data_IF_008566619962
#
_entry.id   IF_008566619962
#
_cell.length_a   1.000
_cell.length_b   1.000
_cell.length_c   1.000
_cell.angle_alpha   90.00
_cell.angle_beta   90.00
_cell.angle_gamma   90.00
#
_symmetry.space_group_name_H-M   'P 1'
#
loop_
_entity.id
_entity.type
_entity.pdbx_description
1 polymer ?
#
# COMPACT_ATOMS: atom_id res chain seq x y z
N UNK A 1 -42.92 -5.08 21.91
CA UNK A 1 -42.00 -3.68 21.82
C UNK A 1 -40.57 -4.08 22.80
N UNK A 2 -39.81 -3.48 22.29
CA UNK A 2 -37.84 -3.99 22.03
C UNK A 2 -37.97 -5.39 21.57
N UNK A 3 -37.74 -5.09 20.41
CA UNK A 3 -36.92 -6.12 19.18
C UNK A 3 -35.69 -5.61 19.52
N UNK A 4 -34.28 -6.08 20.07
CA UNK A 4 -33.33 -5.38 20.27
C UNK A 4 -32.43 -5.42 19.09
N UNK A 5 -32.04 -3.98 18.73
CA UNK A 5 -30.77 -3.65 18.22
C UNK A 5 -29.55 -4.44 18.84
N UNK A 6 -29.31 -5.59 18.22
CA UNK A 6 -27.84 -5.97 18.47
C UNK A 6 -27.32 -7.28 17.60
N UNK A 7 -27.43 -7.11 16.64
CA UNK A 7 -26.64 -7.54 15.78
C UNK A 7 -25.83 -6.57 14.91
N UNK A 8 -24.55 -6.50 14.95
CA UNK A 8 -23.83 -5.21 13.51
C UNK A 8 -24.07 -6.34 12.21
N UNK A 9 -25.45 -6.22 11.71
CA UNK A 9 -25.75 -6.59 10.35
C UNK A 9 -25.06 -5.85 9.29
N UNK A 10 -24.70 -6.23 8.01
CA UNK A 10 -24.00 -5.68 6.45
C UNK A 10 -24.39 -4.46 6.83
N UNK A 11 -25.61 -4.07 7.14
CA UNK A 11 -26.11 -2.91 6.64
C UNK A 11 -25.48 -1.52 8.19
N UNK A 12 -25.31 -1.81 8.82
CA UNK A 12 -24.33 -1.29 10.29
C UNK A 12 -23.32 -0.32 9.54
N UNK A 13 -22.16 -1.99 9.15
CA UNK A 13 -20.73 -1.67 8.03
C UNK A 13 -20.93 -0.39 7.54
N UNK A 14 -22.19 -0.97 6.27
CA UNK A 14 -21.93 -0.15 5.37
C UNK A 14 -22.14 1.50 5.46
N UNK A 15 -23.72 2.09 6.51
CA UNK A 15 -24.03 2.96 7.12
C UNK A 15 -22.15 3.50 8.09
N UNK A 16 -21.74 2.77 8.30
CA UNK A 16 -20.18 3.44 8.49
C UNK A 16 -19.56 3.57 7.55
N UNK A 17 -19.41 2.95 6.65
CA UNK A 17 -18.36 3.24 5.23
C UNK A 17 -19.02 4.29 4.66
N UNK A 18 -20.28 5.14 4.68
CA UNK A 18 -21.12 5.86 4.36
C UNK A 18 -21.06 7.12 4.58
N UNK A 19 -20.81 7.17 6.14
CA UNK A 19 -21.03 8.37 7.37
C UNK A 19 -19.69 9.77 7.02
N UNK A 20 -18.34 9.04 6.08
CA UNK A 20 -17.64 10.11 6.23
C UNK A 20 -17.78 10.34 4.81
N UNK A 21 -18.08 10.06 3.41
CA UNK A 21 -18.68 10.53 2.39
C UNK A 21 -20.27 11.64 2.47
N UNK A 22 -20.91 11.41 3.15
CA UNK A 22 -22.06 12.08 3.61
C UNK A 22 -21.59 13.42 4.06
N UNK A 23 -20.52 13.53 5.32
CA UNK A 23 -19.87 14.21 5.73
C UNK A 23 -19.49 15.24 5.21
N UNK A 24 -18.83 14.80 4.08
CA UNK A 24 -17.81 15.06 3.47
C UNK A 24 -18.59 16.02 1.72
N UNK A 25 -19.88 15.62 1.56
CA UNK A 25 -20.30 16.17 0.73
C UNK A 25 -20.30 15.48 -0.70
N UNK A 26 -19.78 14.36 -0.68
CA UNK A 26 -19.30 13.43 -1.75
C UNK A 26 -20.06 12.41 -2.06
N UNK A 27 -21.20 11.90 -1.62
CA UNK A 27 -21.92 11.09 -1.67
C UNK A 27 -22.87 11.16 -2.35
N UNK A 28 -23.35 9.87 -3.09
CA UNK A 28 -24.57 10.76 -3.99
C UNK A 28 -25.89 10.67 -2.90
N UNK A 29 -26.93 11.16 -3.65
CA UNK A 29 -28.32 11.39 -2.77
C UNK A 29 -28.95 10.45 -2.48
N UNK A 30 -28.82 9.01 -3.48
CA UNK A 30 -29.19 7.88 -2.84
C UNK A 30 -28.69 7.19 -1.66
N UNK A 31 -27.57 7.67 -1.66
CA UNK A 31 -26.25 7.19 -0.40
C UNK A 31 -26.94 8.33 0.77
N UNK A 32 -26.80 9.27 0.58
CA UNK A 32 -27.87 10.04 1.83
C UNK A 32 -28.85 9.64 2.47
N UNK A 33 -29.99 9.39 0.95
CA UNK A 33 -31.17 9.67 1.93
C UNK A 33 -31.55 7.75 2.75
N UNK A 34 -30.69 6.62 2.30
CA UNK A 34 -30.22 5.58 2.59
C UNK A 34 -29.56 5.69 3.78
N UNK A 35 -28.71 6.57 4.34
CA UNK A 35 -28.48 6.76 5.13
C UNK A 35 -28.83 7.31 6.67
N UNK A 36 -29.58 8.49 6.30
CA UNK A 36 -30.29 9.08 6.67
C UNK A 36 -31.78 8.04 7.60
N UNK A 37 -32.04 7.03 6.60
CA UNK A 37 -33.35 6.09 7.00
C UNK A 37 -32.72 5.21 7.56
N UNK A 38 -31.43 4.88 7.22
CA UNK A 38 -30.76 3.76 8.46
C UNK A 38 -30.37 4.31 10.15
N UNK A 39 -30.36 5.79 10.05
CA UNK A 39 -29.86 6.55 11.12
C UNK A 39 -31.09 6.51 12.20
N UNK A 40 -32.16 7.08 11.37
CA UNK A 40 -33.91 7.25 12.03
C UNK A 40 -33.90 5.43 12.71
N UNK A 41 -33.83 4.68 12.26
CA UNK A 41 -33.84 3.22 12.77
C UNK A 41 -32.66 2.84 14.17
N UNK A 42 -32.13 3.06 13.74
CA UNK A 42 -30.34 2.99 15.02
C UNK A 42 -30.01 3.85 15.25
N UNK A 43 -30.02 3.53 16.88
CA UNK A 43 -29.69 4.33 18.01
C UNK A 43 -28.15 4.36 18.01
N UNK A 44 -27.25 3.13 17.83
CA UNK A 44 -25.27 3.81 17.78
C UNK A 44 -25.24 3.98 16.80
N UNK A 45 -25.67 4.06 15.45
CA UNK A 45 -24.89 4.70 14.41
C UNK A 45 -25.25 6.45 14.68
N UNK A 46 -26.47 6.60 15.06
CA UNK A 46 -27.13 8.26 14.74
C UNK A 46 -26.25 8.91 15.93
N UNK A 47 -25.69 8.08 17.13
CA UNK A 47 -24.82 8.71 18.23
C UNK A 47 -23.68 8.55 17.88
N UNK A 48 -23.13 8.35 16.64
CA UNK A 48 -21.73 8.26 15.99
C UNK A 48 -21.39 8.81 15.15
N UNK A 49 -22.73 9.25 13.94
CA UNK A 49 -22.70 10.21 13.51
C UNK A 49 -23.05 12.18 13.65
N UNK A 50 -23.51 11.53 14.81
CA UNK A 50 -23.61 13.13 15.61
C UNK A 50 -22.32 13.44 16.59
N UNK A 51 -21.59 12.74 16.68
CA UNK A 51 -20.01 12.87 17.39
C UNK A 51 -19.19 12.80 16.07
N UNK A 52 -19.23 12.39 14.95
CA UNK A 52 -18.65 12.81 14.15
C UNK A 52 -19.00 14.03 12.94
N UNK A 53 -20.08 14.32 12.95
CA UNK A 53 -20.71 15.73 13.02
C UNK A 53 -19.93 17.00 13.72
N UNK A 54 -20.23 16.33 15.18
CA UNK A 54 -19.79 17.50 16.21
C UNK A 54 -18.42 17.85 16.02
N UNK A 55 -17.39 16.45 15.45
CA UNK A 55 -15.57 16.71 15.61
C UNK A 55 -15.54 17.67 13.71
N UNK A 56 -16.48 17.46 12.90
CA UNK A 56 -16.33 18.30 11.69
C UNK A 56 -16.97 19.57 11.67
N UNK A 57 -17.20 20.10 13.02
CA UNK A 57 -17.80 21.19 13.25
C UNK A 57 -16.82 21.87 13.85
N UNK A 58 -16.06 21.29 14.91
CA UNK A 58 -15.50 21.47 15.71
C UNK A 58 -14.14 21.89 15.33
N UNK A 59 -13.48 21.42 14.00
CA UNK A 59 -12.19 21.47 12.87
C UNK A 59 -12.83 22.69 11.35
N UNK A 60 -14.24 22.59 11.75
CA UNK A 60 -14.36 23.98 10.81
C UNK A 60 -14.02 25.50 11.50
N UNK A 61 -14.31 25.64 12.56
CA UNK A 61 -14.44 26.76 13.78
C UNK A 61 -12.62 27.38 13.16
N UNK A 62 -12.76 28.54 12.62
CA UNK A 62 -11.20 29.52 12.51
C UNK A 62 -10.84 29.40 13.90
N UNK A 63 -9.18 28.93 13.76
CA UNK A 63 -8.33 29.15 14.76
C UNK A 63 -8.12 30.40 15.33
N UNK A 64 -8.57 30.07 16.60
CA UNK A 64 -7.85 31.61 16.81
C UNK A 64 -6.90 31.97 17.23
N UNK A 65 -5.99 31.09 16.82
CA UNK A 65 -4.63 31.16 16.66
C UNK A 65 -3.92 31.52 15.53
N UNK A 66 -3.26 32.59 15.33
CA UNK A 66 -2.68 33.46 13.98
C UNK A 66 -1.54 31.89 13.26
N UNK A 67 -1.97 31.44 12.35
CA UNK A 67 -0.47 30.35 12.06
C UNK A 67 0.46 31.04 11.16
N UNK A 68 1.25 31.30 11.30
CA UNK A 68 2.79 32.02 10.47
C UNK A 68 3.56 30.88 9.67
N UNK A 69 2.69 30.35 8.92
CA UNK A 69 3.03 29.10 8.21
C UNK A 69 5.21 29.55 8.36
N UNK A 70 5.76 30.79 7.65
CA UNK A 70 6.87 31.27 7.64
C UNK A 70 7.70 30.98 8.49
N UNK A 71 7.04 31.51 9.48
CA UNK A 71 7.90 31.40 10.76
C UNK A 71 8.02 30.62 11.45
N UNK A 72 6.96 29.34 11.25
CA UNK A 72 6.74 27.95 11.44
C UNK A 72 8.06 27.43 10.72
N UNK A 73 8.22 27.56 9.72
CA UNK A 73 9.20 27.05 7.92
C UNK A 73 10.67 27.16 8.68
N UNK A 74 10.82 28.30 8.76
CA UNK A 74 11.92 29.38 9.84
C UNK A 74 12.80 28.79 10.66
N UNK A 75 11.97 28.40 11.70
CA UNK A 75 12.27 27.51 12.97
C UNK A 75 12.41 26.05 12.69
N UNK A 76 11.84 25.47 11.64
CA UNK A 76 12.17 24.02 11.48
C UNK A 76 13.50 23.76 10.58
N UNK A 77 13.76 25.09 9.82
CA UNK A 77 15.07 25.15 8.86
C UNK A 77 16.12 25.50 9.90
N UNK A 78 16.27 26.47 10.91
CA UNK A 78 16.65 26.04 11.82
C UNK A 78 17.32 25.42 12.79
N UNK A 79 16.49 24.40 13.02
CA UNK A 79 16.46 23.54 13.76
C UNK A 79 17.63 21.97 12.71
N UNK A 80 17.06 21.88 11.62
CA UNK A 80 17.67 21.28 10.26
C UNK A 80 19.36 21.55 10.12
N UNK A 81 19.45 22.82 10.20
CA UNK A 81 20.73 23.38 10.23
C UNK A 81 21.39 23.57 11.79
N UNK A 82 21.08 23.36 12.55
CA UNK A 82 21.59 23.01 13.93
C UNK A 82 22.23 21.71 14.13
N UNK A 83 23.54 21.62 14.72
CA UNK A 83 24.22 20.82 14.85
C UNK A 83 23.80 20.22 15.86
N UNK A 84 23.68 18.54 15.70
CA UNK A 84 22.96 17.76 16.68
C UNK A 84 23.94 18.01 18.40
N UNK A 85 23.19 17.86 19.19
CA UNK A 85 23.59 18.38 20.14
C UNK A 85 24.30 16.84 20.47
N UNK A 86 25.46 16.74 20.50
CA UNK A 86 26.37 15.97 21.07
C UNK A 86 25.43 14.96 22.68
N UNK A 87 25.36 14.37 22.44
CA UNK A 87 24.72 13.01 23.58
C UNK A 87 26.03 13.09 24.35
N UNK A 88 26.13 13.59 25.22
CA UNK A 88 27.23 13.16 26.17
C UNK A 88 27.44 11.86 26.49
N UNK A 89 28.12 11.13 26.66
CA UNK A 89 27.65 9.63 26.83
C UNK A 89 27.74 8.96 28.39
N UNK A 90 26.05 9.30 29.12
CA UNK A 90 26.02 8.52 29.94
C UNK A 90 26.76 7.70 30.57
N UNK A 91 28.02 7.52 31.53
CA UNK A 91 28.29 6.85 31.95
C UNK A 91 27.88 5.77 32.90
N UNK A 92 26.47 5.15 32.40
CA UNK A 92 26.12 4.09 33.50
C UNK A 92 26.70 3.26 33.78
N UNK A 93 27.17 3.04 35.24
CA UNK A 93 27.36 1.69 35.94
C UNK A 93 26.45 0.43 36.00
N UNK A 94 26.91 -0.67 35.18
CA UNK A 94 26.93 -1.25 34.88
C UNK A 94 26.74 -2.04 35.83
N UNK A 95 25.86 -2.23 36.71
CA UNK A 95 25.59 -3.90 37.63
C UNK A 95 25.48 -5.23 36.87
N UNK A 96 26.22 -5.81 37.90
CA UNK A 96 25.92 -7.74 37.40
C UNK A 96 24.33 -7.94 36.60
N UNK A 97 23.12 -7.62 37.27
CA UNK A 97 21.96 -7.69 36.51
C UNK A 97 22.32 -7.50 35.87
N UNK A 98 22.60 -5.73 35.44
CA UNK A 98 22.51 -5.04 33.40
C UNK A 98 23.31 -5.98 32.95
N UNK A 99 24.46 -6.76 33.06
CA UNK A 99 25.42 -8.02 32.63
C UNK A 99 24.49 -9.03 32.07
N UNK A 100 23.60 -9.32 32.69
CA UNK A 100 23.22 -11.09 33.08
C UNK A 100 21.99 -10.40 31.74
N UNK A 101 21.39 -9.29 32.16
CA UNK A 101 20.30 -9.18 31.01
C UNK A 101 20.75 -8.29 29.67
N UNK A 102 21.96 -8.06 29.65
CA UNK A 102 22.51 -8.02 28.37
C UNK A 102 22.65 -9.34 27.77
N UNK A 103 23.27 -10.31 28.26
CA UNK A 103 23.45 -11.56 28.05
C UNK A 103 22.17 -12.28 27.67
N UNK A 104 21.29 -12.08 28.24
CA UNK A 104 19.92 -12.79 28.45
C UNK A 104 18.95 -11.90 26.76
N UNK A 105 19.65 -10.61 26.06
CA UNK A 105 19.60 -10.21 25.28
C UNK A 105 20.13 -10.44 23.83
N UNK A 106 20.99 -10.81 23.93
CA UNK A 106 22.25 -10.79 22.90
C UNK A 106 21.52 -12.53 22.15
N UNK A 107 21.37 -13.73 23.89
CA UNK A 107 20.58 -14.51 23.02
C UNK A 107 19.38 -14.67 22.67
N UNK A 108 18.29 -13.72 23.33
CA UNK A 108 17.66 -13.45 22.22
C UNK A 108 17.42 -12.80 21.01
N UNK A 109 18.20 -12.49 20.56
CA UNK A 109 18.89 -11.20 19.15
C UNK A 109 19.59 -12.27 18.15
N UNK A 110 19.90 -12.87 19.07
CA UNK A 110 20.67 -14.16 17.81
C UNK A 110 19.90 -15.13 17.52
N UNK A 111 18.44 -15.53 18.40
CA UNK A 111 17.61 -16.37 18.22
C UNK A 111 16.50 -16.02 17.09
N UNK A 112 16.35 -14.35 17.09
CA UNK A 112 15.20 -13.92 16.05
C UNK A 112 15.81 -14.14 15.15
N UNK A 113 17.12 -13.08 15.09
CA UNK A 113 18.30 -13.49 13.73
C UNK A 113 18.23 -14.90 13.36
N UNK A 114 18.13 -15.52 13.73
CA UNK A 114 18.13 -17.05 12.90
C UNK A 114 16.88 -17.16 12.54
N UNK A 115 15.56 -17.41 13.38
CA UNK A 115 14.09 -17.11 12.91
C UNK A 115 14.43 -16.44 11.72
N UNK A 116 14.20 -14.76 11.30
CA UNK A 116 14.29 -14.08 10.73
C UNK A 116 15.00 -14.46 9.46
N UNK A 117 16.44 -14.99 9.22
CA UNK A 117 16.84 -15.70 8.21
C UNK A 117 15.66 -16.64 7.48
N UNK A 118 15.67 -17.60 8.26
CA UNK A 118 14.55 -18.88 8.07
C UNK A 118 13.13 -18.45 7.44
N UNK A 119 12.50 -17.50 8.18
CA UNK A 119 11.16 -17.07 7.01
C UNK A 119 11.79 -16.32 6.62
N UNK A 120 12.83 -14.97 6.07
CA UNK A 120 13.35 -14.88 4.73
C UNK A 120 13.53 -15.60 3.82
N UNK A 121 14.63 -16.52 4.22
CA UNK A 121 15.02 -17.55 3.10
C UNK A 121 13.51 -17.84 2.57
N UNK A 122 12.60 -18.23 2.95
CA UNK A 122 11.44 -19.13 2.73
C UNK A 122 10.45 -17.68 1.48
N UNK A 123 10.61 -16.50 2.27
CA UNK A 123 9.44 -15.76 1.41
C UNK A 123 10.59 -15.03 0.14
N UNK A 124 11.78 -15.61 0.13
CA UNK A 124 12.99 -15.24 -1.44
C UNK A 124 12.06 -15.84 -2.78
N UNK A 125 10.73 -16.76 -2.73
CA UNK A 125 10.20 -16.84 -3.78
C UNK A 125 8.69 -16.34 -4.60
N UNK A 126 8.48 -15.12 -3.79
CA UNK A 126 7.50 -14.82 -3.76
C UNK A 126 7.10 -13.04 -3.47
N UNK A 127 7.92 -12.61 -2.84
CA UNK A 127 8.28 -11.00 -2.21
C UNK A 127 7.81 -9.76 -2.91
N UNK A 128 7.00 -8.95 -3.54
CA UNK A 128 6.82 -7.95 -3.94
C UNK A 128 7.94 -7.27 -3.39
N UNK A 129 8.58 -6.82 -3.30
CA UNK A 129 9.70 -5.67 -3.22
C UNK A 129 8.70 -4.43 -3.05
N UNK A 130 8.43 -3.83 -2.01
CA UNK A 130 8.12 -2.47 -1.81
C UNK A 130 8.68 -1.35 -2.12
N UNK A 131 8.36 -0.93 -3.43
CA UNK A 131 8.82 -0.17 -4.36
C UNK A 131 8.52 1.35 -3.96
N UNK A 132 9.38 2.24 -3.36
CA UNK A 132 8.82 3.90 -3.41
C UNK A 132 9.01 4.79 -4.61
N UNK A 133 7.92 5.77 -4.55
CA UNK A 133 7.49 6.25 -5.66
C UNK A 133 9.29 7.29 -6.34
N UNK A 134 9.79 7.55 -4.92
CA UNK A 134 11.25 8.14 -5.12
C UNK A 134 12.26 7.08 -5.40
N UNK A 135 12.15 5.67 -6.12
CA UNK A 135 13.19 4.78 -5.53
C UNK A 135 13.75 4.69 -7.49
N UNK A 136 14.36 5.23 -7.70
CA UNK A 136 15.21 4.92 -9.29
C UNK A 136 14.84 4.04 -9.89
N UNK A 137 14.14 3.81 -10.74
CA UNK A 137 14.02 2.94 -11.95
C UNK A 137 15.07 1.73 -12.11
N UNK A 138 15.24 0.77 -11.07
CA UNK A 138 16.47 -0.21 -11.86
C UNK A 138 16.44 -0.44 -13.08
N UNK A 139 17.41 -0.58 -14.01
CA UNK A 139 17.26 -1.23 -15.36
C UNK A 139 16.59 -2.13 -15.71
N UNK A 140 15.42 -2.31 -16.74
CA UNK A 140 14.88 -3.40 -17.20
C UNK A 140 15.71 -4.36 -17.36
N UNK A 141 15.65 -5.50 -17.68
CA UNK A 141 16.32 -6.69 -17.99
C UNK A 141 15.72 -6.54 -19.59
N UNK A 142 16.96 -6.40 -20.40
CA UNK A 142 17.25 -6.06 -22.03
C UNK A 142 16.10 -6.75 -22.60
N UNK A 143 15.41 -8.03 -21.93
CA UNK A 143 14.03 -8.54 -22.60
C UNK A 143 13.01 -8.64 -22.14
N UNK A 144 13.43 -7.70 -21.18
CA UNK A 144 11.63 -7.27 -21.00
C UNK A 144 10.79 -6.86 -22.17
N UNK A 145 9.62 -7.35 -21.80
CA UNK A 145 7.94 -7.20 -23.18
C UNK A 145 6.97 -5.88 -22.40
N UNK A 146 6.66 -5.04 -22.68
CA UNK A 146 5.23 -4.04 -22.41
C UNK A 146 4.27 -5.15 -23.06
N UNK A 147 3.29 -5.11 -22.13
CA UNK A 147 1.81 -5.93 -23.03
C UNK A 147 0.55 -5.43 -21.96
N UNK A 148 0.06 -5.39 -22.99
CA UNK A 148 -1.65 -4.52 -22.89
C UNK A 148 -2.93 -5.55 -23.19
N UNK A 149 -3.26 -6.59 -22.11
CA UNK A 149 -4.39 -7.52 -22.31
C UNK A 149 -5.34 -6.66 -22.81
N UNK A 150 -6.48 -7.48 -23.06
CA UNK A 150 -7.91 -6.67 -23.81
C UNK A 150 -8.86 -6.62 -22.18
N UNK A 151 -9.20 -5.59 -22.05
CA UNK A 151 -10.41 -5.73 -20.64
C UNK A 151 -11.31 -6.61 -20.64
N UNK A 152 -11.34 -7.27 -21.62
CA UNK A 152 -12.32 -8.65 -21.42
C UNK A 152 -11.68 -9.85 -21.47
N UNK A 153 -10.47 -9.82 -21.79
CA UNK A 153 -9.61 -11.26 -20.82
C UNK A 153 -9.85 -11.66 -19.68
N UNK A 154 -9.93 -12.63 -19.36
CA UNK A 154 -10.10 -13.73 -18.17
C UNK A 154 -8.60 -13.32 -17.42
N UNK A 155 -8.78 -13.81 -16.04
CA UNK A 155 -7.18 -13.80 -15.06
C UNK A 155 -6.94 -15.40 -15.66
N UNK A 156 -7.95 -16.08 -16.14
CA UNK A 156 -7.91 -17.70 -16.11
C UNK A 156 -6.80 -17.98 -17.49
N UNK A 157 -7.66 -17.04 -18.75
CA UNK A 157 -6.61 -16.98 -20.03
C UNK A 157 -5.28 -16.07 -19.88
N UNK A 158 -5.52 -15.15 -19.04
CA UNK A 158 -4.69 -14.29 -19.42
C UNK A 158 -2.87 -15.44 -18.32
N UNK A 159 -3.37 -15.78 -17.59
CA UNK A 159 -2.17 -16.82 -16.77
C UNK A 159 -1.91 -17.99 -17.67
N UNK A 160 -2.81 -18.43 -18.39
CA UNK A 160 -3.02 -19.55 -19.42
C UNK A 160 -1.65 -19.17 -20.58
N UNK A 161 -1.74 -18.01 -20.85
CA UNK A 161 -1.00 -17.35 -22.02
C UNK A 161 0.67 -17.39 -21.93
N UNK A 162 0.56 -16.87 -19.62
CA UNK A 162 1.90 -16.40 -19.50
C UNK A 162 2.77 -18.06 -19.26
N UNK A 163 1.74 -18.26 -18.66
CA UNK A 163 2.50 -20.02 -18.51
C UNK A 163 2.95 -20.55 -19.92
N UNK A 164 1.87 -20.58 -21.00
CA UNK A 164 2.48 -20.99 -22.27
C UNK A 164 3.51 -20.56 -22.87
N UNK A 165 4.35 -19.42 -22.78
CA UNK A 165 5.17 -18.44 -23.18
C UNK A 165 6.50 -18.28 -22.36
N UNK A 166 6.35 -18.89 -21.19
CA UNK A 166 6.95 -19.18 -19.89
C UNK A 166 7.69 -17.30 -19.71
N UNK A 167 6.69 -16.43 -19.51
CA UNK A 167 6.88 -15.28 -19.12
C UNK A 167 6.16 -15.18 -17.67
N UNK A 168 6.56 -14.45 -17.07
CA UNK A 168 5.95 -14.04 -15.30
C UNK A 168 5.98 -12.15 -15.50
N UNK A 169 4.64 -11.69 -15.06
CA UNK A 169 4.88 -10.46 -14.72
C UNK A 169 5.95 -9.77 -13.69
N UNK A 170 6.64 -8.86 -13.84
CA UNK A 170 7.57 -7.96 -12.87
C UNK A 170 7.26 -6.78 -12.68
N UNK A 171 5.47 -6.13 -13.15
CA UNK A 171 5.75 -5.09 -12.88
C UNK A 171 3.91 -5.02 -13.49
N UNK A 172 3.23 -3.48 -12.94
CA UNK A 172 1.73 -3.85 -13.40
C UNK A 172 0.70 -3.43 -12.97
N UNK A 173 -0.61 -3.25 -13.30
CA UNK A 173 -1.02 -2.73 -14.38
C UNK A 173 -0.43 -0.99 -14.34
N UNK A 174 0.38 -0.09 -15.16
CA UNK A 174 0.18 1.13 -14.82
C UNK A 174 -1.05 2.27 -15.24
N UNK A 175 -0.51 3.67 -15.17
CA UNK A 175 -1.93 4.47 -15.64
C UNK A 175 -2.59 3.82 -17.02
N UNK A 176 -1.84 3.19 -17.66
CA UNK A 176 -2.56 2.90 -19.65
C UNK A 176 -2.74 1.39 -19.28
N UNK A 177 -2.93 0.48 -18.14
CA UNK A 177 -3.29 -0.84 -18.21
C UNK A 177 -1.95 -1.76 -18.56
N UNK A 178 -1.00 -1.17 -18.97
CA UNK A 178 0.31 -1.65 -19.43
C UNK A 178 1.40 -2.79 -18.07
N UNK A 179 1.08 -4.25 -18.63
CA UNK A 179 2.22 -5.12 -17.76
C UNK A 179 3.58 -5.33 -18.14
N UNK A 180 4.59 -5.37 -17.47
CA UNK A 180 5.82 -5.93 -17.78
C UNK A 180 6.14 -7.11 -17.22
N UNK A 181 6.27 -7.59 -18.66
CA UNK A 181 6.84 -9.07 -18.49
C UNK A 181 8.03 -9.51 -18.73
N UNK A 182 8.47 -10.52 -17.85
CA UNK A 182 9.96 -11.01 -18.12
C UNK A 182 10.15 -12.36 -18.90
N UNK A 183 11.25 -13.17 -19.46
CA UNK A 183 11.19 -14.94 -19.21
C UNK A 183 11.39 -15.15 -17.76
N UNK A 184 10.94 -16.45 -17.84
CA UNK A 184 10.85 -17.20 -16.34
C UNK A 184 12.34 -17.79 -16.06
N UNK A 185 13.08 -18.01 -17.54
CA UNK A 185 14.52 -18.50 -17.59
C UNK A 185 15.42 -17.05 -18.21
N UNK A 186 15.91 -16.20 -17.49
CA UNK A 186 17.29 -15.95 -17.64
C UNK A 186 18.60 -17.02 -18.35
N UNK A 187 19.11 -17.05 -19.48
CA UNK A 187 20.17 -17.73 -20.08
C UNK A 187 19.80 -18.61 -21.16
N UNK A 188 18.72 -18.69 -21.84
CA UNK A 188 18.08 -18.58 -22.96
C UNK A 188 18.32 -17.43 -23.86
N UNK A 189 18.79 -17.76 -25.38
CA UNK A 189 19.03 -16.78 -26.14
C UNK A 189 17.79 -15.92 -26.25
N UNK A 190 17.97 -14.64 -25.31
CA UNK A 190 17.00 -14.17 -25.57
C UNK A 190 16.42 -13.85 -27.04
N UNK A 191 15.54 -13.97 -27.85
CA UNK A 191 14.14 -13.54 -28.53
C UNK A 191 12.79 -12.94 -28.16
N UNK A 192 13.36 -11.82 -27.45
CA UNK A 192 12.21 -11.13 -27.13
C UNK A 192 10.67 -10.74 -28.74
N UNK A 193 11.63 -10.42 -29.76
CA UNK A 193 11.00 -10.62 -30.93
C UNK A 193 9.84 -11.64 -31.34
N UNK A 194 10.42 -13.05 -31.11
CA UNK A 194 9.55 -14.08 -31.40
C UNK A 194 8.57 -14.49 -29.84
N UNK A 195 8.89 -14.02 -29.03
CA UNK A 195 7.46 -13.76 -27.79
C UNK A 195 7.13 -12.77 -28.16
N UNK A 196 7.32 -11.65 -28.95
CA UNK A 196 6.33 -10.14 -29.02
C UNK A 196 5.49 -10.96 -30.10
N UNK A 197 5.70 -11.55 -31.21
CA UNK A 197 5.25 -12.06 -32.73
C UNK A 197 3.91 -12.83 -31.69
N UNK A 198 4.14 -13.54 -30.97
CA UNK A 198 3.31 -14.97 -30.55
C UNK A 198 2.49 -14.34 -29.38
N UNK A 199 2.88 -13.06 -28.57
CA UNK A 199 1.79 -12.73 -28.36
C UNK A 199 1.05 -11.69 -28.54
N UNK A 200 1.35 -10.90 -29.87
CA UNK A 200 0.50 -10.58 -30.85
C UNK A 200 -0.38 -10.82 -31.40
N UNK A 201 0.03 -12.32 -31.74
CA UNK A 201 -0.98 -13.21 -32.75
C UNK A 201 -2.06 -14.20 -31.14
N UNK A 202 -2.01 -13.93 -29.66
CA UNK A 202 -2.74 -14.10 -29.47
C UNK A 202 -3.87 -13.37 -29.31
N UNK A 203 -5.03 -14.00 -29.20
CA UNK A 203 -6.65 -13.22 -28.52
C UNK A 203 -6.53 -12.88 -27.65
N UNK A 204 -6.88 -11.80 -27.47
CA UNK A 204 -6.97 -10.55 -26.18
C UNK A 204 -5.86 -10.11 -25.72
N UNK A 205 -4.65 -10.02 -26.91
CA UNK A 205 -3.55 -9.42 -26.66
C UNK A 205 -3.67 -7.76 -27.52
N UNK A 206 -4.14 -6.48 -26.84
CA UNK A 206 -3.95 -5.54 -27.77
C UNK A 206 -2.75 -4.78 -27.87
N UNK A 207 -1.39 -4.93 -27.29
CA UNK A 207 -0.91 -4.06 -27.24
C UNK A 207 1.07 -5.79 -26.93
N UNK A 208 1.90 -6.01 -27.47
CA UNK A 208 2.72 -6.19 -26.96
C UNK A 208 4.10 -5.60 -28.21
N UNK A 209 5.14 -4.82 -26.75
CA UNK A 209 6.26 -4.28 -27.75
C UNK A 209 7.43 -4.94 -26.89
N UNK A 210 8.68 -4.70 -27.16
CA UNK A 210 9.90 -4.93 -26.84
C UNK A 210 10.28 -3.57 -25.64
N UNK A 211 10.92 -3.49 -25.20
CA UNK A 211 11.40 -2.55 -24.23
C UNK A 211 12.91 -2.31 -24.66
N UNK A 212 12.90 -1.50 -25.15
CA UNK A 212 14.44 -1.29 -25.53
C UNK A 212 14.88 -0.60 -24.75
N UNK A 213 16.07 -1.14 -23.61
CA UNK A 213 17.25 -0.84 -22.87
C UNK A 213 17.59 0.48 -23.34
N UNK A 214 17.49 1.79 -22.83
CA UNK A 214 18.58 2.92 -23.43
C UNK A 214 19.91 3.18 -23.46
#
# INVERSE_FOLDING_TARGET
MKTGCNEPGNECSHAWELMPWVLQASATEEEHEWLIAHLAKCASCSAEFAQQSRLRMAMSLPSDVPVDAEAGLQRLLGRLDAPEPQRLPVRVRASWTTRALVAAALVQAVGLGVLGVRLSASDQGQGSNYRTLSETAQPLAADAIRVVPDARMTLGDWDAVLHKLQLRVVAGPNGAGAYTLVPVQAGAPAQPQRSVQQLRATPGIRLAEPIAAP
#
